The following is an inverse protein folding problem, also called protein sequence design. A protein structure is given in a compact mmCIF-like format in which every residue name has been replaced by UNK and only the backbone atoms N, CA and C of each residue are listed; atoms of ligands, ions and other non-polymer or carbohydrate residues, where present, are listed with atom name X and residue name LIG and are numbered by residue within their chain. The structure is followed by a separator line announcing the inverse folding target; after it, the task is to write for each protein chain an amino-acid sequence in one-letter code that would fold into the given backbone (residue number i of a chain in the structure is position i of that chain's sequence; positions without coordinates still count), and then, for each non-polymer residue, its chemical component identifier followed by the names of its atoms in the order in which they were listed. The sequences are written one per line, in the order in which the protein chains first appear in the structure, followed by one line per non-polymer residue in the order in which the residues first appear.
data_IF_590365076508
#
_entry.id   IF_590365076508
#
_cell.length_a   1.000
_cell.length_b   1.000
_cell.length_c   1.000
_cell.angle_alpha   90.00
_cell.angle_beta   90.00
_cell.angle_gamma   90.00
#
_symmetry.space_group_name_H-M   'P 1'
#
loop_
_entity.id
_entity.type
_entity.pdbx_description
1 polymer ?
#
# COMPACT_ATOMS: atom_id res chain seq x y z
N UNK A 1 13.18 4.39 -25.41
CA UNK A 1 12.19 4.72 -24.03
C UNK A 1 11.87 3.21 -23.83
N UNK A 2 12.45 2.57 -23.14
CA UNK A 2 12.10 0.95 -22.54
C UNK A 2 10.37 0.87 -22.06
N UNK A 3 9.81 0.62 -22.95
CA UNK A 3 8.48 -0.19 -22.28
C UNK A 3 8.65 -0.94 -21.22
N UNK A 4 9.11 -0.44 -19.93
CA UNK A 4 8.48 -1.01 -18.80
C UNK A 4 7.36 -1.77 -18.96
N UNK A 5 7.02 -2.93 -19.34
CA UNK A 5 6.03 -3.49 -19.18
C UNK A 5 5.40 -3.34 -17.85
N UNK A 6 4.72 -2.45 -17.45
CA UNK A 6 4.39 -2.72 -15.85
C UNK A 6 3.51 -3.89 -15.62
N UNK A 7 3.93 -4.23 -14.07
CA UNK A 7 3.46 -5.58 -13.69
C UNK A 7 2.07 -5.33 -13.45
N UNK A 8 1.01 -5.91 -13.23
CA UNK A 8 -0.46 -5.87 -13.41
C UNK A 8 -0.70 -5.54 -11.67
N UNK A 9 0.34 -5.59 -10.54
CA UNK A 9 0.56 -4.97 -9.48
C UNK A 9 0.87 -4.12 -9.02
N UNK A 10 1.81 -3.51 -10.02
CA UNK A 10 2.15 -2.04 -10.27
C UNK A 10 0.93 -1.03 -10.75
N UNK A 11 0.43 -1.83 -11.53
CA UNK A 11 -0.87 -1.10 -12.35
C UNK A 11 -1.80 -0.32 -11.65
N UNK A 12 -2.43 -1.58 -10.92
CA UNK A 12 -3.10 -1.75 -9.83
C UNK A 12 -2.95 -0.98 -8.50
N UNK A 13 -1.43 -1.04 -8.30
CA UNK A 13 -0.78 0.81 -7.35
C UNK A 13 -1.14 1.77 -7.64
N UNK A 14 -1.12 1.97 -8.74
CA UNK A 14 -0.81 3.23 -9.55
C UNK A 14 -2.57 3.73 -9.55
N UNK A 15 -3.53 2.58 -9.63
CA UNK A 15 -4.57 2.93 -9.51
C UNK A 15 -5.41 3.59 -8.19
N UNK A 16 -4.69 2.10 -7.23
CA UNK A 16 -5.33 2.89 -6.16
C UNK A 16 -4.72 4.09 -5.76
N UNK A 17 -3.78 4.54 -5.77
CA UNK A 17 -2.94 5.97 -5.14
C UNK A 17 -4.07 6.51 -6.15
N UNK A 18 -4.31 6.98 -6.61
CA UNK A 18 -5.20 7.53 -7.71
C UNK A 18 -6.54 7.61 -7.28
N UNK A 19 -7.17 6.31 -7.44
CA UNK A 19 -8.50 6.64 -5.96
C UNK A 19 -8.70 6.69 -5.01
N UNK A 20 -7.61 7.11 -4.55
CA UNK A 20 -7.23 7.51 -2.89
C UNK A 20 -7.41 9.18 -2.81
N UNK A 21 -6.43 9.62 -4.07
CA UNK A 21 -6.72 11.20 -3.83
C UNK A 21 -7.85 11.72 -4.61
N UNK A 22 -8.81 11.01 -5.04
CA UNK A 22 -9.87 11.52 -5.77
C UNK A 22 -11.03 11.53 -4.86
N UNK A 23 -10.98 10.37 -3.84
CA UNK A 23 -11.68 10.10 -3.16
C UNK A 23 -11.25 11.05 -1.39
N UNK A 24 -10.34 11.44 -1.25
CA UNK A 24 -9.64 12.65 -0.46
C UNK A 24 -10.67 13.96 -1.09
N UNK A 25 -10.39 14.39 -2.51
CA UNK A 25 -10.83 15.58 -2.78
C UNK A 25 -12.03 15.64 -2.89
N UNK A 26 -12.96 14.43 -3.00
CA UNK A 26 -14.06 14.34 -2.64
C UNK A 26 -14.98 14.71 -1.07
N UNK A 27 -13.93 13.92 -0.36
CA UNK A 27 -14.18 14.41 1.03
C UNK A 27 -14.14 15.64 1.38
N UNK A 28 -12.82 16.40 0.75
CA UNK A 28 -12.85 17.85 1.10
C UNK A 28 -14.15 18.81 0.72
N UNK A 29 -14.72 18.60 -0.52
CA UNK A 29 -15.71 18.98 -1.14
C UNK A 29 -16.76 18.91 -0.34
N UNK A 30 -16.87 17.80 0.58
CA UNK A 30 -18.26 17.27 1.12
C UNK A 30 -17.71 18.59 2.63
N UNK A 31 -17.13 17.73 2.68
CA UNK A 31 -16.65 19.13 3.97
C UNK A 31 -17.06 20.30 3.87
N UNK A 32 -16.32 20.96 2.72
CA UNK A 32 -16.48 22.49 2.37
C UNK A 32 -18.20 22.42 2.07
N UNK A 33 -18.76 21.91 1.58
CA UNK A 33 -20.86 21.98 1.46
C UNK A 33 -21.18 22.04 2.21
N UNK A 34 -20.52 21.66 3.63
CA UNK A 34 -21.68 21.71 4.96
C UNK A 34 -21.28 22.76 5.56
N UNK A 35 -22.26 23.88 5.86
CA UNK A 35 -21.95 24.89 7.07
C UNK A 35 -21.39 24.55 8.47
N UNK A 36 -20.78 25.20 9.00
CA UNK A 36 -20.16 24.71 10.48
C UNK A 36 -20.84 24.45 11.50
N UNK A 37 -21.79 25.55 11.39
CA UNK A 37 -22.67 25.92 12.49
C UNK A 37 -24.19 24.57 12.31
N UNK A 38 -24.04 23.82 11.00
CA UNK A 38 -25.06 22.72 11.14
C UNK A 38 -24.60 21.27 11.50
N UNK A 39 -24.53 21.17 12.92
CA UNK A 39 -24.53 20.13 13.30
C UNK A 39 -25.25 18.23 12.69
N UNK A 40 -26.40 18.98 12.46
CA UNK A 40 -26.64 17.60 12.10
C UNK A 40 -26.94 16.88 11.18
N UNK A 41 -26.07 18.14 9.88
CA UNK A 41 -25.49 17.44 8.30
C UNK A 41 -24.67 17.25 8.79
N UNK A 42 -23.72 17.54 9.48
CA UNK A 42 -22.05 17.37 9.78
C UNK A 42 -22.10 16.01 10.14
N UNK A 43 -23.36 15.67 11.03
CA UNK A 43 -23.16 14.11 11.38
C UNK A 43 -23.28 13.35 10.42
N UNK A 44 -24.19 13.66 9.75
CA UNK A 44 -24.32 12.25 8.32
C UNK A 44 -23.28 12.25 7.85
N UNK A 45 -22.41 13.55 7.11
CA UNK A 45 -21.36 13.87 6.60
C UNK A 45 -20.26 12.94 6.96
N UNK A 46 -20.20 12.87 8.21
CA UNK A 46 -19.37 12.44 9.26
C UNK A 46 -19.09 10.86 8.84
N UNK A 47 -20.63 9.79 9.04
CA UNK A 47 -20.54 8.95 8.99
C UNK A 47 -20.79 8.48 7.49
N UNK A 48 -21.09 9.24 6.48
CA UNK A 48 -20.74 9.32 4.78
C UNK A 48 -19.40 8.95 4.43
N UNK A 49 -18.81 9.68 5.14
CA UNK A 49 -17.38 9.92 4.83
C UNK A 49 -16.46 8.70 5.48
N UNK A 50 -17.15 8.24 6.37
CA UNK A 50 -16.42 7.08 7.19
C UNK A 50 -16.76 5.72 6.50
N UNK A 51 -18.15 5.92 5.77
CA UNK A 51 -18.56 4.67 4.82
C UNK A 51 -17.75 4.72 3.80
N UNK A 52 -17.81 5.67 3.19
CA UNK A 52 -16.54 5.82 1.71
C UNK A 52 -15.47 5.55 1.92
N UNK A 53 -14.66 5.65 3.13
CA UNK A 53 -13.29 5.60 3.41
C UNK A 53 -13.42 3.99 3.69
N UNK A 54 -14.11 3.08 4.56
CA UNK A 54 -14.25 1.75 4.48
C UNK A 54 -14.40 0.85 3.19
N UNK A 55 -15.45 1.64 2.37
CA UNK A 55 -15.80 1.05 1.32
C UNK A 55 -14.56 0.79 0.50
N UNK A 56 -14.16 1.71 0.27
CA UNK A 56 -12.83 2.05 -0.87
C UNK A 56 -11.44 1.03 -0.31
N UNK A 57 -11.16 1.23 0.94
CA UNK A 57 -10.41 0.00 1.75
C UNK A 57 -10.81 -1.04 1.61
N UNK A 58 -11.98 -1.68 1.85
CA UNK A 58 -12.29 -3.09 1.82
C UNK A 58 -12.12 -3.28 0.28
N UNK A 59 -12.44 -2.47 -0.77
CA UNK A 59 -12.25 -3.11 -2.14
C UNK A 59 -10.96 -2.62 -2.47
N UNK A 60 -10.19 -1.90 -2.41
CA UNK A 60 -8.47 -2.20 -2.55
C UNK A 60 -7.86 -3.70 -1.71
N UNK A 61 -8.26 -4.04 -0.43
CA UNK A 61 -8.13 -5.08 -0.08
C UNK A 61 -8.29 -5.96 -0.42
N UNK A 62 -9.55 -6.72 -1.21
CA UNK A 62 -10.15 -7.57 -1.98
C UNK A 62 -9.54 -7.63 -3.31
N UNK A 63 -9.35 -6.83 -3.82
CA UNK A 63 -8.15 -6.76 -5.11
C UNK A 63 -7.03 -6.89 -4.92
N UNK A 64 -6.74 -6.65 -3.62
CA UNK A 64 -4.78 -7.40 -3.64
C UNK A 64 -5.15 -8.49 -3.26
N UNK A 65 -5.99 -8.78 -1.99
CA UNK A 65 -5.93 -10.68 -2.19
C UNK A 65 -6.24 -11.27 -3.44
N UNK A 66 -7.01 -10.77 -3.76
CA UNK A 66 -7.58 -11.71 -5.58
C UNK A 66 -6.33 -12.05 -6.15
N UNK A 67 -5.57 -10.57 -6.63
CA UNK A 67 -3.99 -10.54 -7.12
C UNK A 67 -3.05 -11.27 -6.18
N UNK A 68 -2.71 -11.65 -4.83
CA UNK A 68 -2.07 -12.66 -4.52
C UNK A 68 -2.49 -13.83 -4.70
N UNK A 69 -3.89 -14.03 -4.22
CA UNK A 69 -4.72 -15.71 -4.56
C UNK A 69 -3.93 -16.20 -6.12
N UNK A 70 -3.96 -15.31 -7.51
CA UNK A 70 -4.15 -15.66 -8.68
C UNK A 70 -2.66 -15.42 -8.85
N UNK A 71 -1.32 -15.49 -7.86
CA UNK A 71 -0.40 -15.60 -8.30
C UNK A 71 0.24 -16.74 -7.47
N UNK A 72 -0.79 -16.86 -6.55
CA UNK A 72 0.10 -18.34 -5.75
C UNK A 72 -0.71 -19.74 -6.31
N UNK A 73 -1.79 -19.66 -7.06
CA UNK A 73 -2.47 -20.09 -7.88
C UNK A 73 -1.48 -20.79 -9.13
N UNK A 74 -1.22 -19.92 -9.85
CA UNK A 74 -0.69 -20.18 -10.95
C UNK A 74 1.13 -20.71 -10.54
N UNK A 75 1.68 -20.35 -9.33
CA UNK A 75 3.18 -20.51 -8.63
C UNK A 75 3.06 -22.09 -8.32
N UNK A 76 1.95 -22.92 -7.91
CA UNK A 76 1.80 -24.03 -7.91
C UNK A 76 1.33 -25.00 -9.18
N UNK A 77 0.90 -24.49 -10.13
CA UNK A 77 0.49 -24.84 -11.16
C UNK A 77 2.20 -25.20 -11.86
N UNK A 78 3.09 -24.28 -11.94
CA UNK A 78 3.99 -24.39 -12.42
C UNK A 78 5.53 -25.02 -11.63
N UNK A 79 5.07 -25.37 -10.08
CA UNK A 79 5.47 -26.00 -8.96
C UNK A 79 5.44 -27.71 -9.45
N UNK A 80 4.18 -27.92 -9.82
CA UNK A 80 3.32 -29.31 -10.05
C UNK A 80 3.68 -29.65 -11.31
N UNK A 81 4.28 -28.64 -11.93
CA UNK A 81 4.74 -29.28 -13.83
C UNK A 81 6.11 -29.47 -13.84
N UNK A 82 7.35 -28.97 -12.27
CA UNK A 82 8.53 -29.13 -12.76
C UNK A 82 8.58 -30.20 -11.84
N UNK A 83 7.76 -30.69 -10.93
CA UNK A 83 8.08 -31.88 -9.93
C UNK A 83 8.05 -33.36 -10.67
N UNK A 84 7.56 -33.26 -11.96
CA UNK A 84 7.47 -34.64 -13.13
C UNK A 84 8.86 -34.52 -13.49
N UNK A 85 9.94 -33.81 -13.44
CA UNK A 85 11.10 -33.70 -13.89
C UNK A 85 11.90 -34.31 -13.39
N UNK A 86 12.10 -34.72 -12.09
CA UNK A 86 13.31 -34.90 -10.93
C UNK A 86 13.61 -36.73 -10.92
N UNK A 87 14.32 -37.13 -12.17
CA UNK A 87 14.42 -38.53 -12.02
C UNK A 87 15.86 -38.30 -11.31
N UNK A 88 15.95 -39.63 -10.33
CA UNK A 88 17.22 -40.01 -9.77
C UNK A 88 18.32 -39.77 -9.47
N UNK A 89 19.00 -39.27 -7.79
CA UNK A 89 20.66 -38.80 -8.10
C UNK A 89 21.29 -38.80 -6.43
N UNK A 90 20.82 -39.59 -5.29
CA UNK A 90 21.78 -39.67 -4.60
C UNK A 90 21.99 -38.68 -3.46
N UNK A 91 21.93 -39.17 -2.19
CA UNK A 91 22.44 -39.27 -0.94
C UNK A 91 23.17 -37.84 -0.79
N UNK A 92 22.82 -37.87 0.73
CA UNK A 92 23.64 -37.44 2.29
C UNK A 92 25.12 -36.14 2.25
N UNK A 93 25.00 -35.31 2.57
CA UNK A 93 25.77 -34.84 4.47
C UNK A 93 25.99 -33.49 4.45
N UNK A 94 25.36 -33.31 5.72
CA UNK A 94 26.24 -32.41 6.47
C UNK A 94 27.03 -31.35 5.94
N UNK A 95 26.75 -29.57 6.41
CA UNK A 95 27.50 -28.98 7.62
C UNK A 95 27.16 -27.97 7.48
N UNK A 96 27.19 -26.85 8.84
CA UNK A 96 27.59 -26.13 9.39
C UNK A 96 28.38 -24.95 8.60
N UNK A 97 27.93 -23.53 8.76
CA UNK A 97 28.61 -22.32 9.34
C UNK A 97 27.77 -21.12 9.28
N UNK A 98 28.38 -20.18 10.27
CA UNK A 98 27.77 -19.10 10.60
C UNK A 98 27.77 -17.84 9.58
N UNK A 99 27.08 -16.65 9.98
CA UNK A 99 27.71 -15.51 10.79
C UNK A 99 26.43 -14.17 10.49
N UNK A 100 25.79 -13.82 11.27
CA UNK A 100 25.75 -12.48 11.49
C UNK A 100 25.25 -11.52 10.33
N UNK A 101 24.40 -10.87 11.00
CA UNK A 101 23.80 -9.86 9.93
C UNK A 101 23.02 -8.80 11.17
N UNK A 102 23.60 -7.74 11.66
CA UNK A 102 23.18 -6.97 12.20
C UNK A 102 21.33 -6.16 11.88
N UNK A 103 20.48 -6.00 13.12
CA UNK A 103 19.21 -5.34 12.52
C UNK A 103 19.48 -3.60 12.49
N UNK A 104 20.13 -2.90 11.32
CA UNK A 104 19.87 -1.23 11.90
C UNK A 104 18.59 -1.30 10.94
N UNK A 105 17.98 -0.55 12.01
CA UNK A 105 16.78 0.45 12.49
C UNK A 105 17.10 1.12 11.86
N UNK A 106 16.71 1.98 10.35
CA UNK A 106 16.38 3.02 9.87
C UNK A 106 15.58 4.09 10.59
N UNK A 107 15.82 4.50 11.75
CA UNK A 107 14.82 5.57 11.68
C UNK A 107 15.01 6.72 10.83
N UNK A 108 13.82 6.98 10.49
CA UNK A 108 13.46 8.36 9.53
C UNK A 108 13.57 9.53 10.34
N UNK A 109 14.94 10.42 10.92
CA UNK A 109 14.59 11.41 11.33
C UNK A 109 14.20 12.26 10.59
N UNK A 110 12.90 13.09 10.02
CA UNK A 110 12.03 13.72 9.05
C UNK A 110 12.55 15.32 10.19
N UNK A 111 14.00 16.01 9.35
CA UNK A 111 14.33 17.17 9.59
C UNK A 111 13.65 18.12 9.71
N UNK A 112 12.61 18.58 10.57
CA UNK A 112 11.58 19.38 11.05
C UNK A 112 12.21 20.80 10.78
N UNK A 113 12.83 21.37 9.80
CA UNK A 113 13.41 22.95 9.98
C UNK A 113 12.38 23.56 10.93
N UNK A 114 13.10 24.62 11.27
CA UNK A 114 11.99 25.65 11.95
C UNK A 114 11.82 26.72 11.29
N UNK A 115 10.13 26.95 10.92
CA UNK A 115 9.81 28.09 10.45
C UNK A 115 9.76 29.32 10.61
N UNK A 116 10.77 29.98 10.58
CA UNK A 116 11.20 31.06 11.11
C UNK A 116 9.96 32.35 11.31
N UNK A 117 9.52 32.50 12.79
CA UNK A 117 8.16 33.20 12.51
C UNK A 117 8.06 34.68 11.61
N UNK A 118 7.47 35.88 11.45
CA UNK A 118 7.08 36.47 10.66
C UNK A 118 7.77 37.48 12.21
N UNK A 119 8.01 37.99 12.97
CA UNK A 119 8.85 38.49 14.09
C UNK A 119 10.31 38.52 14.26
N UNK A 120 10.32 37.32 13.45
CA UNK A 120 12.52 37.10 13.68
C UNK A 120 12.91 38.22 12.52
N UNK A 121 12.11 37.91 11.62
CA UNK A 121 12.42 38.77 10.34
C UNK A 121 12.81 40.20 9.88
N UNK A 122 12.38 40.83 11.50
CA UNK A 122 12.24 42.17 12.14
C UNK A 122 13.04 42.74 12.66
N UNK A 123 14.36 42.04 12.87
CA UNK A 123 15.40 42.44 13.34
C UNK A 123 16.98 42.65 12.42
#
# INVERSE_FOLDING_TARGET
MEEIEETPEEHLAKQHRKEKKDMQAKIQSMKNAIPKNDKKRRKQMTEEIAKLEADLNNKHEEELSQLKSSIDTKVEDVLNGVETMKMEGGKEAEAEAAAAAEEEEEEEEEATQPRLTKAQKRR
#
